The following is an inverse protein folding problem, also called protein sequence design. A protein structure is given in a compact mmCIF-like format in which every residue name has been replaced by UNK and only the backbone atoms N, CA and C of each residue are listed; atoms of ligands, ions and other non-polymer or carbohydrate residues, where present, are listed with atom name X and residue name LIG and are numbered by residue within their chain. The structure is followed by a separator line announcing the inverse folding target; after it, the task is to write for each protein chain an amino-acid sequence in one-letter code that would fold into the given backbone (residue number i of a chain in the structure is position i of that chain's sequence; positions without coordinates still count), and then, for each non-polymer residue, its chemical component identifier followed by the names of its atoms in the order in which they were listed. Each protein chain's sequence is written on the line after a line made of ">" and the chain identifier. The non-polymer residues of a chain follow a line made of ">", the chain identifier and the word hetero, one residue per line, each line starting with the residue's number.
data_IF_666776341074
#
_entry.id   IF_666776341074
#
_cell.length_a   1.000
_cell.length_b   1.000
_cell.length_c   1.000
_cell.angle_alpha   90.00
_cell.angle_beta   90.00
_cell.angle_gamma   90.00
#
_symmetry.space_group_name_H-M   'P 1'
#
loop_
_entity.id
_entity.type
_entity.pdbx_description
1 polymer ?
#
# COMPACT_ATOMS: atom_id res chain seq x y z
N UNK A 1 2.70 12.86 -22.31
CA UNK A 1 1.44 11.76 -21.53
C UNK A 1 2.55 10.76 -20.72
N UNK A 2 3.15 10.12 -21.29
CA UNK A 2 3.87 9.08 -20.95
C UNK A 2 5.30 9.72 -19.95
N UNK A 3 5.50 10.50 -20.48
CA UNK A 3 6.82 10.70 -19.43
C UNK A 3 6.38 11.53 -18.17
N UNK A 4 5.39 12.12 -18.13
CA UNK A 4 4.50 12.44 -16.79
C UNK A 4 3.74 11.31 -15.88
N UNK A 5 3.57 10.70 -16.61
CA UNK A 5 2.99 9.14 -15.71
C UNK A 5 3.85 8.47 -15.09
N UNK A 6 5.38 8.18 -15.59
CA UNK A 6 6.70 8.10 -15.09
C UNK A 6 7.17 8.80 -13.79
N UNK A 7 6.92 9.55 -13.83
CA UNK A 7 7.39 11.06 -12.64
C UNK A 7 6.44 10.42 -11.71
N UNK A 8 5.15 10.57 -11.89
CA UNK A 8 3.88 10.99 -10.80
C UNK A 8 3.91 9.18 -10.35
N UNK A 9 4.49 7.83 -11.23
CA UNK A 9 4.53 6.87 -10.86
C UNK A 9 6.08 6.79 -9.50
N UNK A 10 6.78 7.63 -10.22
CA UNK A 10 8.07 7.47 -8.93
C UNK A 10 7.54 8.12 -7.98
N UNK A 11 6.97 9.36 -7.85
CA UNK A 11 6.64 9.95 -6.74
C UNK A 11 5.46 9.29 -5.55
N UNK A 12 5.29 8.32 -6.60
CA UNK A 12 3.74 7.69 -5.50
C UNK A 12 4.47 6.64 -4.77
N UNK A 13 5.86 6.27 -5.63
CA UNK A 13 6.69 5.40 -4.41
C UNK A 13 7.60 5.84 -3.78
N UNK A 14 7.99 7.46 -4.00
CA UNK A 14 8.72 7.90 -2.37
C UNK A 14 7.67 8.34 -1.61
N UNK A 15 6.34 8.61 -1.79
CA UNK A 15 5.43 8.93 -0.73
C UNK A 15 5.17 7.35 -0.28
N UNK A 16 4.88 6.35 -1.23
CA UNK A 16 4.75 4.48 -0.51
C UNK A 16 6.01 4.20 0.83
N UNK A 17 7.38 4.67 0.03
CA UNK A 17 8.66 4.59 0.99
C UNK A 17 8.57 5.13 1.88
N UNK A 18 7.93 6.62 2.33
CA UNK A 18 7.94 7.50 3.46
C UNK A 18 7.13 7.29 4.65
N UNK A 19 5.80 6.35 3.49
CA UNK A 19 4.88 5.88 4.57
C UNK A 19 5.04 4.75 5.24
N UNK A 20 5.61 3.66 4.63
CA UNK A 20 6.31 2.38 5.51
C UNK A 20 7.10 3.27 6.32
N UNK A 21 8.09 3.87 5.66
CA UNK A 21 9.34 4.58 6.97
C UNK A 21 8.50 4.84 8.33
N UNK A 22 7.73 6.08 7.87
CA UNK A 22 6.70 6.51 9.62
C UNK A 22 5.97 5.60 10.64
N UNK A 23 5.84 4.43 9.60
CA UNK A 23 4.90 3.27 10.51
C UNK A 23 5.79 2.57 11.31
N UNK A 24 7.39 2.15 10.66
CA UNK A 24 8.13 0.90 11.20
C UNK A 24 9.15 2.01 11.66
N UNK A 25 9.13 3.18 12.13
CA UNK A 25 9.96 4.12 12.83
C UNK A 25 10.52 3.90 14.00
N UNK A 26 9.45 4.03 15.23
CA UNK A 26 9.44 4.01 16.31
C UNK A 26 9.51 2.59 16.81
N UNK A 27 9.19 1.32 16.28
CA UNK A 27 8.84 -0.08 16.55
C UNK A 27 9.42 -1.18 15.54
N UNK A 28 9.80 -0.83 14.81
CA UNK A 28 10.19 -1.62 13.71
C UNK A 28 9.48 -2.55 13.21
N UNK A 29 9.83 -3.74 13.26
CA UNK A 29 8.53 -4.62 12.70
C UNK A 29 7.45 -5.14 13.13
N UNK A 30 7.65 -4.99 14.40
CA UNK A 30 6.52 -4.81 15.45
C UNK A 30 5.52 -3.27 15.02
N UNK A 31 6.15 -2.66 14.32
CA UNK A 31 5.20 -1.13 13.82
C UNK A 31 4.15 -1.22 12.97
N UNK A 32 4.77 -2.43 12.11
CA UNK A 32 3.90 -3.02 10.56
C UNK A 32 2.93 -4.38 11.23
N UNK A 33 3.13 -4.75 12.54
CA UNK A 33 2.48 -6.01 13.18
C UNK A 33 1.18 -6.53 12.20
N UNK A 34 0.19 -5.38 12.08
CA UNK A 34 -1.11 -5.66 11.14
C UNK A 34 -0.93 -6.02 9.67
N UNK A 35 0.02 -5.96 9.09
CA UNK A 35 0.45 -6.29 8.28
C UNK A 35 0.27 -8.01 7.84
N UNK A 36 1.01 -8.48 8.78
CA UNK A 36 1.38 -10.02 9.24
C UNK A 36 -0.07 -10.68 9.43
N UNK A 37 0.31 -12.26 9.10
CA UNK A 37 -0.95 -13.30 9.26
C UNK A 37 -1.43 -13.19 11.02
N UNK A 38 -2.68 -13.60 10.86
CA UNK A 38 -3.10 -13.70 12.11
C UNK A 38 -2.57 -14.40 13.50
N UNK A 39 -1.81 -15.70 13.08
CA UNK A 39 -1.47 -16.26 13.44
C UNK A 39 -0.28 -15.51 14.66
N UNK A 40 0.75 -14.74 13.62
CA UNK A 40 1.83 -14.04 13.99
C UNK A 40 1.37 -12.41 15.11
N UNK A 41 -0.11 -12.53 14.71
CA UNK A 41 -0.56 -11.02 15.65
C UNK A 41 -0.80 -11.92 16.81
N UNK A 42 -1.62 -12.78 17.10
CA UNK A 42 -2.00 -13.38 18.20
C UNK A 42 -0.71 -13.90 18.81
N UNK A 43 0.57 -14.16 18.10
CA UNK A 43 1.70 -14.59 19.02
C UNK A 43 2.20 -13.50 19.71
N UNK A 44 2.25 -12.65 19.27
CA UNK A 44 2.94 -10.96 19.81
C UNK A 44 2.26 -10.44 20.80
N UNK A 45 0.82 -10.83 20.88
CA UNK A 45 -0.20 -10.23 21.85
C UNK A 45 -0.22 -11.06 23.07
N UNK A 46 0.25 -12.75 22.86
CA UNK A 46 0.46 -13.71 23.85
C UNK A 46 1.91 -14.05 24.72
N UNK A 47 2.52 -13.09 23.93
CA UNK A 47 4.40 -13.32 24.47
C UNK A 47 4.39 -11.43 24.99
N UNK A 48 3.49 -10.91 25.21
CA UNK A 48 3.33 -9.67 25.93
C UNK A 48 3.69 -8.33 25.32
N UNK A 49 4.63 -8.70 24.04
CA UNK A 49 5.07 -7.41 22.81
C UNK A 49 3.80 -6.25 22.73
N UNK A 50 3.12 -6.65 22.31
CA UNK A 50 1.51 -5.61 21.97
C UNK A 50 0.18 -6.13 22.80
N UNK A 51 -0.40 -5.02 22.82
CA UNK A 51 -1.78 -5.06 23.36
C UNK A 51 -2.90 -5.36 21.94
N UNK A 52 -3.82 -5.94 21.81
CA UNK A 52 -5.22 -5.81 21.27
C UNK A 52 -5.28 -4.52 20.75
N UNK A 53 -5.64 -3.72 21.62
CA UNK A 53 -6.29 -2.03 21.70
C UNK A 53 -4.76 -1.67 21.29
N UNK A 54 -3.27 -1.60 21.20
CA UNK A 54 -2.87 -0.74 20.50
C UNK A 54 -2.64 -1.38 19.02
N UNK A 55 -2.92 -2.46 18.77
CA UNK A 55 -2.51 -2.94 17.65
C UNK A 55 -3.68 -2.38 17.02
N UNK A 56 -5.21 -2.59 16.76
CA UNK A 56 -6.51 -2.12 16.40
C UNK A 56 -5.77 -0.37 15.98
N UNK A 57 -5.48 0.07 17.17
CA UNK A 57 -5.02 1.78 16.84
C UNK A 57 -4.26 2.05 15.85
N UNK A 58 -3.42 1.09 15.54
CA UNK A 58 -2.21 1.29 14.63
C UNK A 58 -2.52 1.04 13.29
N UNK A 59 -3.10 -0.17 13.43
CA UNK A 59 -4.12 -0.86 12.18
C UNK A 59 -5.23 0.67 11.29
N UNK A 60 -6.35 0.62 12.36
CA UNK A 60 -6.40 1.97 11.83
C UNK A 60 -6.01 3.62 11.41
N UNK A 61 -4.94 3.77 12.09
CA UNK A 61 -3.93 4.92 11.40
C UNK A 61 -3.42 4.57 10.59
N UNK A 62 -2.75 3.53 10.46
CA UNK A 62 -1.92 3.24 8.75
C UNK A 62 -2.59 3.02 7.55
N UNK A 63 -4.24 2.02 7.35
CA UNK A 63 -4.95 2.35 6.40
C UNK A 63 -5.65 3.71 6.61
N UNK A 64 -6.36 4.46 7.38
CA UNK A 64 -6.64 5.77 7.18
C UNK A 64 -5.70 6.59 6.68
N UNK A 65 -4.08 6.83 7.02
CA UNK A 65 -3.15 7.15 6.52
C UNK A 65 -3.03 6.97 4.93
N UNK A 66 -2.80 5.64 4.33
CA UNK A 66 -2.67 4.85 3.34
C UNK A 66 -3.47 5.09 2.16
N UNK A 67 -4.70 5.27 2.63
CA UNK A 67 -5.52 5.60 1.93
C UNK A 67 -6.18 7.08 1.53
N UNK A 68 -5.97 7.83 2.63
CA UNK A 68 -5.86 9.15 2.11
C UNK A 68 -4.96 9.38 0.98
N UNK A 69 -3.41 9.42 1.30
CA UNK A 69 -2.48 9.26 0.41
C UNK A 69 -2.62 8.60 -1.08
N UNK A 70 -3.19 7.70 -1.14
CA UNK A 70 -3.66 6.71 -2.60
C UNK A 70 -4.60 7.53 -2.78
N UNK A 71 -5.74 8.26 -2.63
CA UNK A 71 -6.66 8.83 -3.28
C UNK A 71 -6.66 10.53 -3.55
N UNK A 72 -5.74 10.79 -2.30
CA UNK A 72 -5.48 12.56 -2.34
C UNK A 72 -4.44 12.86 -3.78
N UNK A 73 -3.14 11.84 -3.30
CA UNK A 73 -2.05 12.40 -4.36
C UNK A 73 -2.55 12.01 -5.82
N UNK A 74 -3.03 11.27 -6.28
CA UNK A 74 -3.39 10.54 -7.41
C UNK A 74 -4.36 11.48 -7.89
N UNK A 75 -5.50 11.82 -7.28
CA UNK A 75 -6.54 12.92 -7.57
C UNK A 75 -5.97 14.11 -8.13
N UNK A 76 -5.23 14.52 -6.80
CA UNK A 76 -4.32 15.56 -7.44
C UNK A 76 -3.23 15.76 -8.62
N UNK A 77 -2.58 15.03 -8.89
CA UNK A 77 -1.98 14.50 -10.28
C UNK A 77 -3.00 14.84 -11.65
N UNK A 78 -3.91 13.88 -11.45
CA UNK A 78 -5.02 13.65 -12.17
C UNK A 78 -5.45 14.73 -12.54
N UNK A 79 -6.29 15.56 -11.98
CA UNK A 79 -7.16 16.61 -12.09
C UNK A 79 -6.35 18.39 -11.93
N UNK A 80 -5.07 18.14 -11.69
CA UNK A 80 -4.44 19.55 -11.37
C UNK A 80 -3.49 19.00 -12.12
N UNK A 81 -2.49 18.54 -12.06
CA UNK A 81 -1.04 18.48 -13.15
C UNK A 81 -1.47 17.94 -14.50
N UNK A 82 -2.61 16.77 -14.82
CA UNK A 82 -2.44 16.50 -15.84
C UNK A 82 -4.18 16.90 -17.03
N UNK A 83 -5.03 17.42 -15.96
CA UNK A 83 -5.92 18.28 -16.19
C UNK A 83 -6.99 17.31 -17.03
N UNK A 84 -7.57 15.96 -16.63
CA UNK A 84 -8.04 15.16 -16.96
C UNK A 84 -9.99 16.02 -17.15
N UNK A 85 -10.26 15.84 -18.26
CA UNK A 85 -11.53 16.00 -18.81
C UNK A 85 -12.71 15.02 -18.50
N UNK A 86 -12.67 13.65 -18.77
CA UNK A 86 -13.45 12.63 -19.17
C UNK A 86 -13.25 11.82 -17.92
N UNK A 87 -14.65 11.25 -17.91
CA UNK A 87 -14.61 9.87 -16.74
C UNK A 87 -13.61 8.94 -16.84
N UNK A 88 -13.40 8.66 -18.17
CA UNK A 88 -12.15 7.46 -19.37
C UNK A 88 -10.94 8.20 -18.66
N UNK A 89 -10.84 9.14 -18.81
CA UNK A 89 -9.28 10.00 -18.62
C UNK A 89 -9.20 10.10 -17.02
N UNK A 90 -10.26 10.03 -15.88
CA UNK A 90 -9.75 10.28 -14.70
C UNK A 90 -9.55 8.27 -13.87
N UNK A 91 -10.55 7.22 -14.87
CA UNK A 91 -10.24 6.40 -14.24
C UNK A 91 -8.90 5.45 -14.94
N UNK A 92 -8.63 5.72 -16.17
CA UNK A 92 -7.28 4.75 -16.79
C UNK A 92 -6.07 5.32 -16.28
N UNK A 93 -6.01 6.69 -15.87
CA UNK A 93 -4.98 7.34 -15.46
C UNK A 93 -4.95 6.72 -14.10
N UNK A 94 -5.86 7.13 -12.72
CA UNK A 94 -5.67 6.45 -12.03
C UNK A 94 -5.85 4.95 -11.36
N UNK A 95 -5.87 4.45 -12.83
CA UNK A 95 -5.29 2.67 -12.69
C UNK A 95 -4.27 2.12 -12.49
N UNK A 96 -3.49 3.27 -13.96
CA UNK A 96 -1.92 3.07 -14.01
C UNK A 96 -1.23 3.77 -12.81
N UNK A 97 -1.50 4.46 -12.51
CA UNK A 97 -0.85 5.24 -11.23
C UNK A 97 -0.56 4.01 -9.45
N UNK A 98 -1.79 3.54 -9.58
CA UNK A 98 -2.39 2.62 -8.73
C UNK A 98 -1.40 1.51 -9.13
N UNK A 99 -1.49 0.71 -10.17
CA UNK A 99 -1.13 -0.75 -10.48
C UNK A 99 0.85 0.26 -10.21
N UNK A 100 0.83 1.18 -10.64
CA UNK A 100 2.48 1.72 -10.40
C UNK A 100 2.78 1.55 -8.99
N UNK A 101 1.90 2.11 -8.09
CA UNK A 101 2.55 1.86 -6.74
C UNK A 101 2.02 0.44 -5.87
N UNK A 102 1.42 -0.65 -6.50
CA UNK A 102 1.16 -1.63 -6.08
C UNK A 102 2.39 -2.37 -6.37
N UNK A 103 2.51 -1.92 -7.95
CA UNK A 103 4.03 -2.78 -8.54
C UNK A 103 5.13 -2.98 -7.47
N UNK A 104 5.69 -1.53 -7.06
CA UNK A 104 6.23 -1.38 -5.96
C UNK A 104 6.59 -1.72 -4.54
N UNK A 105 4.88 -1.98 -4.06
CA UNK A 105 5.10 -2.75 -2.89
C UNK A 105 5.42 -3.97 -3.12
N UNK A 106 4.68 -4.76 -4.23
CA UNK A 106 5.29 -6.34 -4.46
C UNK A 106 6.37 -6.28 -4.88
N UNK A 107 7.04 -5.91 -5.09
CA UNK A 107 8.66 -6.25 -5.77
C UNK A 107 9.45 -5.62 -4.80
N UNK A 108 8.99 -4.47 -4.29
CA UNK A 108 10.54 -4.20 -3.52
C UNK A 108 10.26 -4.06 -1.67
N UNK A 109 8.63 -4.07 -1.36
CA UNK A 109 8.56 -3.91 0.15
C UNK A 109 8.08 -5.32 0.20
N UNK A 110 7.53 -6.09 -0.46
CA UNK A 110 6.94 -7.54 -0.09
C UNK A 110 8.00 -8.54 -0.57
N UNK A 111 8.81 -8.62 -1.72
CA UNK A 111 9.55 -9.11 -1.85
C UNK A 111 10.78 -9.06 -1.52
N UNK A 112 11.43 -7.87 -1.56
CA UNK A 112 12.66 -7.84 -1.62
C UNK A 112 13.24 -7.04 0.25
N UNK A 113 12.19 -6.43 0.73
CA UNK A 113 12.41 -5.98 1.81
C UNK A 113 11.52 -6.87 3.18
N UNK A 114 10.71 -7.95 2.93
CA UNK A 114 9.48 -8.19 3.67
C UNK A 114 10.04 -9.60 3.83
N UNK A 115 9.75 -10.47 2.32
CA UNK A 115 10.37 -11.96 2.17
C UNK A 115 11.89 -12.19 2.08
N UNK A 116 12.84 -11.56 1.98
CA UNK A 116 14.18 -11.38 1.32
C UNK A 116 15.18 -11.15 2.89
N UNK A 117 14.65 -10.36 3.28
CA UNK A 117 15.20 -9.44 4.37
C UNK A 117 15.20 -10.27 5.67
N UNK A 118 16.02 -10.37 6.59
CA UNK A 118 15.48 -10.82 8.16
C UNK A 118 14.86 -9.82 8.67
N UNK A 119 15.22 -8.79 8.26
CA UNK A 119 14.50 -7.12 8.89
C UNK A 119 12.92 -7.22 9.52
N UNK A 120 12.76 -8.03 8.77
CA UNK A 120 10.41 -7.91 9.20
C UNK A 120 10.84 -9.21 10.21
N UNK A 121 11.66 -9.83 10.81
CA UNK A 121 11.58 -10.97 11.86
C UNK A 121 11.43 -10.56 13.12
N UNK A 122 10.58 -10.70 13.95
CA UNK A 122 10.13 -10.09 15.02
C UNK A 122 10.48 -11.46 16.12
N UNK A 123 11.31 -11.18 16.81
CA UNK A 123 11.93 -12.29 18.05
C UNK A 123 10.49 -12.99 19.05
N UNK A 124 11.25 -13.77 18.82
CA UNK A 124 9.58 -15.01 19.59
C UNK A 124 8.66 -15.26 18.60
N UNK A 125 8.64 -15.12 17.26
CA UNK A 125 7.76 -15.54 16.18
C UNK A 125 8.44 -16.15 14.76
N UNK A 126 9.84 -16.61 15.47
CA UNK A 126 10.61 -17.26 13.86
C UNK A 126 10.20 -18.32 13.76
N UNK A 127 9.33 -19.26 14.55
CA UNK A 127 9.04 -20.64 14.22
C UNK A 127 7.79 -20.77 13.18
N UNK A 128 7.03 -19.20 12.69
CA UNK A 128 5.79 -18.91 11.82
C UNK A 128 6.56 -18.09 10.72
N UNK A 129 7.82 -17.86 10.44
CA UNK A 129 7.86 -17.19 9.74
C UNK A 129 7.41 -17.37 7.66
N UNK A 130 7.92 -18.66 7.74
CA UNK A 130 7.50 -19.26 6.42
C UNK A 130 6.15 -18.16 6.23
N UNK A 131 5.34 -18.70 7.12
CA UNK A 131 3.54 -18.24 6.72
C UNK A 131 3.59 -16.20 6.26
N UNK A 132 4.91 -15.87 6.20
CA UNK A 132 5.05 -14.15 5.94
C UNK A 132 6.16 -13.51 4.67
N UNK A 133 7.32 -14.43 6.04
CA UNK A 133 8.67 -14.43 4.63
C UNK A 133 8.76 -15.11 3.89
N UNK A 134 8.47 -15.43 2.38
CA UNK A 134 8.09 -16.26 2.07
C UNK A 134 7.58 -15.70 0.65
N UNK A 135 8.95 -15.72 -0.79
CA UNK A 135 8.79 -14.98 -1.90
C UNK A 135 7.53 -15.58 -2.98
N UNK A 136 7.21 -17.23 -2.17
CA UNK A 136 6.13 -18.15 -2.69
C UNK A 136 4.55 -17.54 -2.54
N UNK A 137 4.46 -16.97 -1.31
CA UNK A 137 3.19 -16.06 -1.00
C UNK A 137 2.86 -15.22 -1.67
N UNK A 138 4.52 -14.37 -1.91
CA UNK A 138 4.46 -12.98 -2.54
C UNK A 138 3.97 -12.85 -4.11
N UNK A 139 4.56 -14.10 -4.93
CA UNK A 139 4.56 -14.21 -6.53
C UNK A 139 3.62 -13.59 -7.15
N UNK A 140 1.73 -14.11 -6.39
CA UNK A 140 0.96 -13.70 -7.11
C UNK A 140 -0.34 -13.12 -7.44
N UNK A 141 0.51 -11.70 -6.03
CA UNK A 141 -0.20 -11.12 -5.68
C UNK A 141 -0.58 -9.64 -6.60
N UNK A 142 0.47 -9.53 -7.63
CA UNK A 142 0.58 -8.31 -8.57
C UNK A 142 -0.50 -9.18 -9.50
N UNK A 143 -0.63 -10.28 -9.75
CA UNK A 143 -1.14 -10.95 -11.16
C UNK A 143 -2.62 -10.67 -10.50
N UNK A 144 -2.95 -10.80 -8.72
CA UNK A 144 -4.40 -10.96 -8.87
C UNK A 144 -5.05 -9.53 -8.66
N UNK A 145 -4.08 -8.44 -8.30
CA UNK A 145 -4.43 -6.78 -8.50
C UNK A 145 -4.78 -6.37 -9.61
N UNK A 146 -4.11 -6.60 -10.90
CA UNK A 146 -4.62 -6.32 -11.92
C UNK A 146 -6.21 -6.61 -12.15
N UNK A 147 -6.53 -7.55 -12.75
CA UNK A 147 -8.08 -7.67 -12.07
C UNK A 147 -8.50 -6.72 -11.37
N UNK A 148 -8.80 -7.03 -9.92
CA UNK A 148 -8.86 -6.32 -9.18
C UNK A 148 -9.16 -4.84 -9.24
N UNK A 149 -8.05 -4.19 -9.36
CA UNK A 149 -8.04 -2.80 -9.83
C UNK A 149 -8.55 -2.13 -10.67
N UNK A 150 -9.24 -2.52 -11.88
CA UNK A 150 -10.61 -2.22 -12.50
C UNK A 150 -11.82 -1.88 -11.58
N UNK A 151 -12.76 -2.47 -11.01
CA UNK A 151 -13.45 -2.13 -10.44
C UNK A 151 -13.28 -0.76 -9.47
N UNK A 152 -11.92 -1.07 -8.86
CA UNK A 152 -11.71 -0.11 -7.51
C UNK A 152 -11.31 1.77 -8.62
N UNK A 153 -10.40 1.11 -9.66
CA UNK A 153 -10.26 2.37 -10.85
C UNK A 153 -11.65 3.35 -11.49
N UNK A 154 -12.41 2.86 -11.48
CA UNK A 154 -13.88 2.63 -12.21
C UNK A 154 -14.41 3.83 -10.96
N UNK A 155 -14.42 3.16 -9.63
CA UNK A 155 -15.13 4.07 -8.74
C UNK A 155 -14.77 4.92 -8.61
N UNK A 156 -13.25 5.47 -8.24
CA UNK A 156 -12.29 6.50 -7.64
C UNK A 156 -12.18 7.21 -9.38
N UNK A 157 -12.32 6.80 -9.86
CA UNK A 157 -12.17 7.52 -11.28
C UNK A 157 -13.48 8.72 -11.24
N UNK A 158 -14.37 8.00 -11.29
CA UNK A 158 -15.93 8.13 -11.31
C UNK A 158 -16.03 9.47 -9.88
N UNK A 159 -15.23 9.21 -8.68
CA UNK A 159 -15.03 10.25 -7.96
C UNK A 159 -14.35 11.68 -8.32
N UNK A 160 -13.43 11.08 -8.57
CA UNK A 160 -12.30 12.27 -9.61
C UNK A 160 -12.96 13.23 -10.53
N UNK A 161 -14.02 12.65 -11.32
CA UNK A 161 -14.36 13.47 -12.48
C UNK A 161 -15.69 13.84 -11.88
N UNK A 162 -16.46 13.37 -11.00
CA UNK A 162 -17.28 14.32 -10.06
C UNK A 162 -17.09 15.37 -9.78
N UNK A 163 -15.72 15.28 -8.94
CA UNK A 163 -15.25 17.08 -8.25
C UNK A 163 -14.78 17.94 -9.38
N UNK A 164 -13.91 17.13 -11.22
CA UNK A 164 -14.00 18.32 -11.84
C UNK A 164 -15.50 18.49 -12.64
N UNK A 165 -16.46 18.24 -12.51
CA UNK A 165 -17.67 18.70 -13.03
C UNK A 165 -18.58 19.41 -12.52
N UNK A 166 -18.57 19.43 -11.06
CA UNK A 166 -18.59 20.64 -10.13
C UNK A 166 -17.61 21.75 -9.43
N UNK A 167 -16.68 21.88 -10.00
CA UNK A 167 -15.51 22.61 -10.17
C UNK A 167 -15.02 23.56 -11.34
#
# INVERSE_FOLDING_TARGET
>A
MVGKLIIEILIMWIIYALYMAILVHKRGPLGGIFFYPKVMRERVIEIGLMTEQELKKRRTFAYILLLTLMILVPGFMILRINGAQTYFSCCWQFYVLFLGAEFFDWLVIDTIWVALSDWWIIPGTEDLNDTWHSVHVKKWKMLQLIPFSIPISAFIGGLYWGIRVLS
#
